data_IF_750230784824
#
_entry.id   IF_750230784824
#
_cell.length_a   1.000
_cell.length_b   1.000
_cell.length_c   1.000
_cell.angle_alpha   90.00
_cell.angle_beta   90.00
_cell.angle_gamma   90.00
#
_symmetry.space_group_name_H-M   'P 1'
#
loop_
_entity.id
_entity.type
_entity.pdbx_description
1 polymer ?
#
# COMPACT_ATOMS: atom_id res chain seq x y z
N UNK A 1 -1.27 -32.24 69.17
CA UNK A 1 -1.71 -30.99 68.86
C UNK A 1 -1.21 -28.92 68.04
N UNK A 2 0.11 -29.68 69.15
CA UNK A 2 0.93 -28.21 68.85
C UNK A 2 2.09 -28.40 67.75
N UNK A 3 2.12 -29.70 66.95
CA UNK A 3 2.84 -30.02 65.91
C UNK A 3 2.45 -29.63 64.25
N UNK A 4 0.74 -29.79 64.61
CA UNK A 4 -0.22 -29.58 63.76
C UNK A 4 -0.15 -27.89 62.86
N UNK A 5 -0.39 -27.53 64.78
CA UNK A 5 -0.11 -25.88 64.40
C UNK A 5 0.77 -24.96 63.90
N UNK A 6 1.78 -25.95 64.37
CA UNK A 6 3.21 -25.02 63.57
C UNK A 6 3.36 -25.52 62.23
N UNK A 7 3.19 -26.69 61.12
CA UNK A 7 2.58 -26.76 60.15
C UNK A 7 2.00 -26.14 58.88
N UNK A 8 0.50 -25.75 59.63
CA UNK A 8 -0.36 -24.75 59.25
C UNK A 8 -0.46 -23.19 59.11
N UNK A 9 0.67 -22.66 60.07
CA UNK A 9 1.23 -21.67 60.15
C UNK A 9 2.17 -21.21 59.44
N UNK A 10 3.58 -22.73 59.23
CA UNK A 10 4.11 -22.61 58.13
C UNK A 10 3.85 -22.17 56.60
N UNK A 11 2.43 -23.16 56.42
CA UNK A 11 2.00 -22.82 55.25
C UNK A 11 1.83 -21.49 54.59
N UNK A 12 0.86 -21.21 55.91
CA UNK A 12 -0.02 -19.31 55.85
C UNK A 12 1.50 -18.90 55.07
N UNK A 13 2.75 -19.12 55.94
CA UNK A 13 3.62 -18.02 55.45
C UNK A 13 3.77 -18.14 53.97
N UNK A 14 4.24 -19.41 54.10
CA UNK A 14 5.20 -19.63 52.68
C UNK A 14 3.89 -19.35 51.28
N UNK A 15 2.17 -19.41 51.75
CA UNK A 15 1.40 -19.01 50.70
C UNK A 15 1.72 -17.66 50.68
N UNK A 16 1.80 -16.68 51.90
CA UNK A 16 1.87 -15.54 51.88
C UNK A 16 3.06 -14.59 50.66
N UNK A 17 4.27 -15.29 51.03
CA UNK A 17 5.68 -15.34 50.26
C UNK A 17 5.19 -14.98 48.76
N UNK A 18 3.91 -16.03 48.60
CA UNK A 18 4.40 -15.99 46.91
C UNK A 18 3.04 -15.28 46.44
N UNK A 19 2.07 -14.43 47.01
CA UNK A 19 1.20 -13.38 46.76
C UNK A 19 1.61 -12.44 46.57
N UNK A 20 2.86 -11.86 47.23
CA UNK A 20 4.03 -10.77 47.35
C UNK A 20 4.98 -10.69 46.02
N UNK A 21 5.03 -11.98 45.23
CA UNK A 21 5.65 -12.22 44.12
C UNK A 21 5.17 -11.67 42.97
N UNK A 22 4.02 -11.14 43.04
CA UNK A 22 3.30 -10.32 41.40
C UNK A 22 4.12 -9.70 41.28
N UNK A 23 5.49 -9.56 40.85
CA UNK A 23 6.44 -8.37 40.12
C UNK A 23 5.68 -8.26 38.24
N UNK A 24 4.59 -7.33 38.76
CA UNK A 24 4.07 -6.76 37.08
C UNK A 24 5.59 -5.81 36.53
N UNK A 25 6.64 -6.30 36.11
CA UNK A 25 7.23 -5.77 35.08
C UNK A 25 6.88 -4.67 34.03
N UNK A 26 6.82 -3.43 34.80
CA UNK A 26 5.73 -2.37 33.70
C UNK A 26 6.56 -2.32 32.70
N UNK A 27 5.70 -2.81 31.66
CA UNK A 27 6.17 -2.75 30.48
C UNK A 27 6.42 -1.52 30.19
N UNK A 28 7.91 -1.11 29.60
CA UNK A 28 7.88 0.60 28.96
C UNK A 28 6.85 1.17 28.18
N UNK A 29 5.64 1.68 28.20
CA UNK A 29 4.78 2.42 27.82
C UNK A 29 5.51 2.99 27.27
N UNK A 30 5.39 2.75 25.32
CA UNK A 30 5.91 3.34 24.51
C UNK A 30 4.60 4.62 24.29
N UNK A 31 5.15 6.15 24.67
CA UNK A 31 4.80 7.16 24.83
C UNK A 31 4.43 7.94 23.75
N UNK A 32 3.72 7.59 22.66
CA UNK A 32 3.35 8.26 21.67
C UNK A 32 3.42 9.39 21.66
N UNK A 33 4.16 10.64 21.60
CA UNK A 33 4.08 12.11 21.81
C UNK A 33 3.07 12.60 20.40
N UNK A 34 1.90 12.87 20.82
CA UNK A 34 0.68 13.07 19.72
C UNK A 34 1.63 14.94 19.17
N UNK A 35 2.74 15.44 20.16
CA UNK A 35 2.92 16.88 19.80
C UNK A 35 3.94 16.49 18.98
N UNK A 36 4.91 15.44 18.51
CA UNK A 36 5.81 15.29 17.58
C UNK A 36 5.29 15.17 16.32
N UNK A 37 4.97 16.36 15.69
CA UNK A 37 4.66 16.56 14.84
C UNK A 37 5.96 16.66 13.83
N UNK A 38 6.24 16.44 12.93
CA UNK A 38 7.00 16.67 11.44
C UNK A 38 6.69 18.53 11.39
N UNK A 39 8.13 18.45 11.01
CA UNK A 39 7.90 20.12 10.65
C UNK A 39 7.37 20.59 9.15
N UNK A 40 6.63 21.87 9.38
CA UNK A 40 6.69 22.93 7.82
C UNK A 40 7.41 22.48 6.92
N UNK A 41 8.30 22.55 7.19
CA UNK A 41 9.52 22.50 6.10
C UNK A 41 9.18 21.50 5.75
N UNK A 42 9.77 20.44 6.48
CA UNK A 42 9.59 18.50 5.92
C UNK A 42 8.06 18.02 5.66
N UNK A 43 7.47 18.66 5.82
CA UNK A 43 5.50 18.17 4.77
C UNK A 43 5.60 19.33 3.55
N UNK A 44 6.57 20.41 3.75
CA UNK A 44 6.91 20.53 2.23
C UNK A 44 7.65 20.16 1.52
N UNK A 45 8.53 19.59 1.96
CA UNK A 45 9.80 18.70 1.24
C UNK A 45 8.76 17.42 0.77
N UNK A 46 8.13 16.81 1.79
CA UNK A 46 7.60 16.10 1.20
C UNK A 46 6.36 16.28 0.66
N UNK A 47 6.02 16.81 0.67
CA UNK A 47 4.69 17.00 -0.31
C UNK A 47 5.19 17.72 -1.94
N UNK A 48 6.53 18.21 -1.94
CA UNK A 48 7.42 18.66 -3.22
C UNK A 48 7.99 17.28 -3.71
N UNK A 49 8.88 16.29 -2.71
CA UNK A 49 8.94 15.26 -3.38
C UNK A 49 7.54 14.10 -3.66
N UNK A 50 6.41 14.34 -3.61
CA UNK A 50 5.75 13.63 -3.76
C UNK A 50 4.78 14.56 -5.07
N UNK A 51 5.39 15.65 -5.61
CA UNK A 51 4.50 16.37 -6.41
C UNK A 51 5.72 16.34 -7.71
N UNK A 52 6.92 15.81 -7.93
CA UNK A 52 7.98 15.73 -8.52
C UNK A 52 8.05 14.27 -8.95
N UNK A 53 7.26 13.53 -8.40
CA UNK A 53 7.01 12.16 -8.67
C UNK A 53 6.01 12.38 -9.97
N UNK A 54 6.19 11.94 -11.14
CA UNK A 54 5.48 12.18 -12.16
C UNK A 54 4.55 11.16 -12.47
N UNK A 55 3.31 11.08 -12.07
CA UNK A 55 2.10 10.22 -12.31
C UNK A 55 2.34 9.71 -13.42
N UNK A 56 2.38 8.30 -14.04
CA UNK A 56 2.24 7.34 -15.65
C UNK A 56 0.92 6.73 -15.05
N UNK A 57 0.12 7.44 -16.30
CA UNK A 57 -1.19 6.82 -16.39
C UNK A 57 -0.90 5.33 -16.87
N UNK A 58 -1.81 4.57 -16.40
CA UNK A 58 -1.94 3.40 -17.28
C UNK A 58 -3.47 2.81 -17.60
N UNK A 59 -3.13 2.93 -19.38
CA UNK A 59 -4.85 2.28 -19.72
C UNK A 59 -4.82 0.88 -20.22
N UNK A 60 -6.02 0.66 -20.56
CA UNK A 60 -6.66 -0.57 -20.95
C UNK A 60 -7.40 -0.60 -22.05
N UNK A 61 -7.60 -1.82 -23.00
CA UNK A 61 -9.19 -2.06 -23.73
C UNK A 61 -9.87 -3.14 -22.71
N UNK A 62 -11.27 -1.72 -21.93
CA UNK A 62 -11.85 -2.46 -21.41
C UNK A 62 -12.50 -4.06 -22.00
N UNK A 63 -12.73 -5.28 -20.97
CA UNK A 63 -12.70 -6.24 -21.55
C UNK A 63 -13.57 -6.52 -20.90
N UNK A 64 -13.78 -7.00 -19.31
CA UNK A 64 -15.11 -7.74 -18.57
C UNK A 64 -15.49 -6.35 -18.36
N UNK A 65 -16.36 -6.63 -17.04
CA UNK A 65 -16.49 -5.18 -15.88
C UNK A 65 -15.65 -4.21 -15.98
N UNK A 66 -16.10 -2.90 -15.48
CA UNK A 66 -15.26 -1.96 -15.33
C UNK A 66 -14.38 -2.37 -13.85
N UNK A 67 -14.86 -2.91 -12.64
CA UNK A 67 -14.77 -3.52 -12.13
C UNK A 67 -13.79 -4.61 -11.60
N UNK A 68 -13.68 -5.61 -12.65
CA UNK A 68 -13.12 -6.40 -12.80
C UNK A 68 -11.78 -6.49 -13.28
N UNK A 69 -11.77 -5.59 -14.33
CA UNK A 69 -10.54 -5.07 -14.85
C UNK A 69 -9.55 -4.45 -13.97
N UNK A 70 -10.60 -3.63 -13.02
CA UNK A 70 -9.69 -2.51 -12.10
C UNK A 70 -9.09 -3.72 -11.16
N UNK A 71 -9.75 -4.78 -10.76
CA UNK A 71 -9.29 -5.67 -9.63
C UNK A 71 -7.62 -6.26 -10.34
N UNK A 72 -8.02 -6.72 -11.79
CA UNK A 72 -6.53 -7.06 -13.15
C UNK A 72 -5.44 -6.13 -12.29
N UNK A 73 -6.07 -4.64 -12.75
CA UNK A 73 -4.35 -4.38 -12.96
C UNK A 73 -4.13 -3.12 -11.85
N UNK A 74 -4.87 -3.07 -10.90
CA UNK A 74 -4.64 -2.20 -9.38
C UNK A 74 -3.29 -3.06 -8.82
N UNK A 75 -3.51 -4.30 -9.06
CA UNK A 75 -2.46 -5.06 -7.99
C UNK A 75 -1.28 -5.06 -8.80
N UNK A 76 -1.56 -5.05 -10.47
CA UNK A 76 -0.35 -5.17 -11.11
C UNK A 76 0.61 -3.60 -10.90
N UNK A 77 -0.04 -2.76 -10.95
CA UNK A 77 0.11 -1.00 -11.26
C UNK A 77 1.06 -0.99 -9.64
N UNK A 78 0.68 -1.79 -8.49
CA UNK A 78 1.19 -1.64 -6.98
C UNK A 78 2.49 -2.10 -7.25
N UNK A 79 2.86 -3.38 -7.82
CA UNK A 79 3.64 -3.82 -7.84
C UNK A 79 4.91 -3.00 -8.81
N UNK A 80 4.37 -2.30 -9.88
CA UNK A 80 5.35 -1.31 -10.54
C UNK A 80 5.68 -0.26 -10.07
N UNK A 81 5.07 0.59 -8.99
CA UNK A 81 5.39 1.73 -8.09
C UNK A 81 6.30 1.08 -7.09
N UNK A 82 6.15 0.10 -6.45
CA UNK A 82 7.17 -0.72 -5.14
C UNK A 82 8.03 -1.22 -6.19
N UNK A 83 8.32 -1.53 -7.27
CA UNK A 83 9.71 -2.19 -7.99
C UNK A 83 10.70 -0.88 -8.52
N UNK A 84 9.65 -0.01 -8.97
CA UNK A 84 10.28 1.26 -10.02
C UNK A 84 10.20 2.98 -8.84
N UNK A 85 10.01 2.59 -7.63
CA UNK A 85 9.69 4.05 -7.65
C UNK A 85 8.50 5.40 -8.20
N UNK A 86 8.09 5.00 -9.15
CA UNK A 86 6.96 5.56 -9.94
C UNK A 86 5.89 5.92 -9.29
N UNK A 87 4.77 6.51 -9.38
CA UNK A 87 3.50 6.80 -9.50
C UNK A 87 2.81 6.09 -10.38
N UNK A 88 1.91 5.42 -10.27
CA UNK A 88 1.04 4.53 -11.24
C UNK A 88 -0.28 4.70 -11.04
N UNK A 89 -1.45 5.14 -11.80
CA UNK A 89 -2.93 5.37 -11.58
C UNK A 89 -3.32 4.40 -12.82
N UNK A 90 -4.65 4.28 -12.66
CA UNK A 90 -5.02 3.62 -13.83
C UNK A 90 -6.30 4.30 -13.98
N UNK A 91 -6.45 4.45 -15.37
CA UNK A 91 -7.16 4.98 -16.05
C UNK A 91 -8.35 4.14 -17.14
N UNK A 92 -9.44 4.65 -16.81
CA UNK A 92 -10.72 4.05 -17.62
C UNK A 92 -10.68 5.20 -18.84
N UNK A 93 -10.63 4.78 -20.32
CA UNK A 93 -11.11 5.47 -21.23
C UNK A 93 -12.62 5.45 -21.13
N UNK A 94 -13.28 7.31 -21.40
CA UNK A 94 -14.46 7.29 -21.20
C UNK A 94 -14.83 6.47 -22.42
N UNK A 95 -16.67 6.54 -22.16
CA UNK A 95 -17.74 6.43 -23.13
C UNK A 95 -17.31 7.24 -24.80
N UNK A 96 -17.26 6.47 -25.84
CA UNK A 96 -17.21 6.75 -26.67
C UNK A 96 -15.69 7.21 -26.80
N UNK A 97 -14.75 7.10 -26.32
CA UNK A 97 -13.06 7.46 -26.04
C UNK A 97 -12.36 6.06 -26.94
N UNK A 98 -11.13 6.66 -27.30
CA UNK A 98 -10.28 5.47 -27.83
C UNK A 98 -8.57 5.44 -27.03
N UNK A 99 -8.82 4.39 -26.11
CA UNK A 99 -7.68 3.89 -25.72
C UNK A 99 -6.31 4.18 -26.86
N UNK A 100 -6.46 3.87 -28.33
CA UNK A 100 -5.78 4.07 -29.14
C UNK A 100 -5.28 5.60 -29.30
N UNK A 101 -6.29 6.35 -29.55
CA UNK A 101 -5.81 7.78 -28.86
C UNK A 101 -5.27 8.51 -28.07
N UNK A 102 -5.86 7.73 -26.64
CA UNK A 102 -5.40 8.23 -25.84
C UNK A 102 -4.29 8.06 -25.54
N UNK A 103 -3.24 6.75 -25.72
CA UNK A 103 -2.16 6.49 -25.96
C UNK A 103 -1.29 6.90 -26.90
N UNK A 104 -1.68 7.49 -27.81
CA UNK A 104 -1.00 8.17 -29.04
C UNK A 104 -0.62 9.77 -28.80
N UNK A 105 -1.75 10.61 -27.95
CA UNK A 105 -1.48 11.54 -26.98
C UNK A 105 -1.13 11.67 -25.72
N UNK A 106 -0.20 10.54 -25.54
CA UNK A 106 0.25 10.94 -24.05
C UNK A 106 -1.24 11.05 -23.20
N UNK A 107 -2.17 11.22 -23.49
CA UNK A 107 -2.81 11.22 -22.11
C UNK A 107 -3.10 9.76 -21.40
N UNK A 108 -2.00 8.55 -21.73
CA UNK A 108 -2.05 7.88 -20.77
C UNK A 108 -0.84 7.06 -21.86
N UNK A 109 0.62 6.93 -20.88
CA UNK A 109 2.00 6.93 -21.15
C UNK A 109 1.99 5.34 -21.34
N UNK A 110 1.39 4.25 -20.59
CA UNK A 110 1.08 2.91 -21.22
C UNK A 110 -0.13 2.58 -21.13
N UNK A 111 -0.09 1.09 -21.75
CA UNK A 111 -1.29 0.72 -21.84
C UNK A 111 -1.82 -0.66 -22.31
N UNK A 112 -2.17 -1.71 -21.55
CA UNK A 112 -2.73 -3.62 -22.04
C UNK A 112 -3.94 -3.22 -22.87
N UNK A 113 -3.13 -3.53 -24.01
CA UNK A 113 -4.30 -3.61 -25.45
C UNK A 113 -4.07 -4.22 -26.50
N UNK A 114 -5.51 -5.01 -27.02
CA UNK A 114 -4.66 -5.86 -27.89
C UNK A 114 -4.82 -5.59 -28.97
N UNK A 115 -4.74 -6.81 -30.23
CA UNK A 115 -3.84 -6.74 -31.14
C UNK A 115 -4.38 -5.15 -32.27
N UNK A 116 -5.88 -5.00 -32.71
CA UNK A 116 -6.25 -4.41 -33.34
C UNK A 116 -6.59 -2.75 -32.50
N UNK A 117 -5.98 -2.45 -31.30
CA UNK A 117 -5.60 -1.04 -30.55
C UNK A 117 -4.20 -0.88 -31.28
N UNK A 118 -3.43 -1.57 -31.06
CA UNK A 118 -2.13 -1.91 -30.84
C UNK A 118 -1.93 -1.10 -32.98
N UNK A 119 -2.53 -2.06 -33.50
CA UNK A 119 -2.17 -1.44 -35.01
C UNK A 119 -2.64 -0.63 -35.05
N UNK A 120 -4.22 0.43 -34.70
CA UNK A 120 -4.22 1.75 -35.18
C UNK A 120 -3.40 2.56 -34.20
N UNK A 121 -3.57 2.36 -32.75
CA UNK A 121 -2.15 3.17 -32.53
C UNK A 121 -0.76 3.37 -33.01
N UNK A 122 -0.56 2.06 -33.56
CA UNK A 122 0.81 1.99 -33.96
C UNK A 122 0.81 3.02 -35.02
N UNK A 123 -0.48 2.69 -36.58
CA UNK A 123 0.07 3.18 -37.74
C UNK A 123 -0.29 4.78 -37.64
N UNK A 124 -1.23 4.92 -36.79
CA UNK A 124 -1.63 7.09 -36.36
C UNK A 124 -0.50 7.73 -35.60
N UNK A 125 -0.10 6.99 -34.68
CA UNK A 125 1.14 7.52 -33.66
C UNK A 125 2.07 7.24 -33.13
N UNK A 126 2.60 6.20 -33.83
CA UNK A 126 4.30 5.31 -34.11
C UNK A 126 3.83 4.78 -32.43
N UNK A 127 3.10 4.29 -31.67
CA UNK A 127 3.20 3.83 -30.10
C UNK A 127 3.51 2.72 -30.48
N UNK A 128 5.29 1.91 -29.88
CA UNK A 128 6.05 0.66 -29.46
C UNK A 128 5.37 -0.23 -28.56
N UNK A 129 5.25 -1.48 -29.18
CA UNK A 129 5.21 -2.80 -28.25
C UNK A 129 6.62 -2.69 -27.23
N UNK A 130 6.06 -2.55 -25.89
CA UNK A 130 6.56 -2.90 -24.42
C UNK A 130 6.85 -4.43 -24.33
N UNK A 131 6.51 -4.87 -24.50
CA UNK A 131 5.76 -6.26 -23.95
C UNK A 131 4.69 -6.77 -25.00
N UNK A 132 5.00 -8.39 -25.16
CA UNK A 132 4.04 -8.84 -25.37
C UNK A 132 3.73 -10.40 -24.80
N UNK A 133 2.42 -10.86 -25.11
CA UNK A 133 2.19 -12.44 -24.34
C UNK A 133 1.91 -12.93 -25.73
#
# INVERSE_FOLDING_TARGET
MKFWLGLILGALILGAIVFLSGCDSGGERKEIDLSARISNADLRKLAQAKKDADVLWFGFDLRAGPKEDARQYIPFLKYLQRSTGYRFNLRFTPKGGSIANELGRGVVQFAAVGAGTYILAHAKYGVIPVVRG
#
